data_IF_578523700288
#
_entry.id   IF_578523700288
#
_cell.length_a   1.000
_cell.length_b   1.000
_cell.length_c   1.000
_cell.angle_alpha   90.00
_cell.angle_beta   90.00
_cell.angle_gamma   90.00
#
_symmetry.space_group_name_H-M   'P 1'
#
loop_
_entity.id
_entity.type
_entity.pdbx_description
1 polymer ?
#
# COMPACT_ATOMS: atom_id res chain seq x y z
N UNK A 1 18.02 -7.40 12.31
CA UNK A 1 18.87 -8.05 13.05
C UNK A 1 18.73 -8.05 14.55
N UNK A 2 17.99 -9.15 15.06
CA UNK A 2 18.10 -9.69 16.44
C UNK A 2 19.44 -9.63 17.01
N UNK A 3 19.61 -9.06 18.27
CA UNK A 3 20.76 -9.48 19.01
C UNK A 3 20.92 -10.86 20.00
N UNK A 4 19.66 -11.07 19.75
CA UNK A 4 19.15 -12.34 20.21
C UNK A 4 19.43 -14.13 19.21
N UNK A 5 19.15 -15.18 19.69
CA UNK A 5 19.00 -16.75 18.89
C UNK A 5 17.81 -16.23 18.66
N UNK A 6 16.94 -16.72 18.06
CA UNK A 6 15.48 -16.72 17.51
C UNK A 6 14.84 -18.43 17.15
N UNK A 7 14.03 -19.11 17.52
CA UNK A 7 13.50 -20.36 17.55
C UNK A 7 12.37 -20.02 16.50
N UNK A 8 12.16 -19.09 16.44
CA UNK A 8 10.53 -18.63 15.75
C UNK A 8 10.51 -17.20 15.60
N UNK A 9 9.50 -16.67 14.23
CA UNK A 9 9.42 -15.51 14.20
C UNK A 9 8.02 -15.32 13.97
N UNK A 10 7.74 -14.23 14.32
CA UNK A 10 6.14 -13.56 14.90
C UNK A 10 5.69 -12.65 13.45
N UNK A 11 4.76 -12.63 12.24
CA UNK A 11 4.28 -12.14 11.56
C UNK A 11 3.24 -11.47 11.68
N UNK A 12 2.71 -10.30 11.34
CA UNK A 12 1.60 -9.78 11.57
C UNK A 12 0.65 -9.77 10.31
N UNK A 13 -0.36 -10.37 10.41
CA UNK A 13 -1.58 -10.54 9.13
C UNK A 13 -2.93 -8.75 10.02
N UNK A 14 -2.24 -7.71 9.73
CA UNK A 14 -2.63 -6.71 9.87
C UNK A 14 -4.52 -6.77 9.32
N UNK A 15 -4.99 -7.24 8.18
CA UNK A 15 -6.23 -7.24 7.41
C UNK A 15 -7.10 -8.31 7.97
N UNK A 16 -6.35 -9.27 9.27
CA UNK A 16 -6.92 -10.40 10.00
C UNK A 16 -8.02 -9.71 10.96
N UNK A 17 -7.70 -8.49 11.72
CA UNK A 17 -8.64 -7.71 12.61
C UNK A 17 -9.70 -7.55 12.37
N UNK A 18 -9.82 -7.34 10.16
CA UNK A 18 -11.07 -7.40 9.98
C UNK A 18 -11.91 -9.00 9.60
N UNK A 19 -11.52 -9.97 9.89
CA UNK A 19 -11.94 -11.02 10.21
C UNK A 19 -13.26 -11.11 11.02
N UNK A 20 -14.26 -11.93 10.39
CA UNK A 20 -15.46 -12.37 11.45
C UNK A 20 -14.72 -12.73 12.67
N UNK A 21 -15.05 -12.35 13.98
CA UNK A 21 -14.70 -13.11 15.13
C UNK A 21 -13.36 -12.33 15.81
N UNK A 22 -12.48 -11.84 14.85
CA UNK A 22 -11.28 -11.47 15.20
C UNK A 22 -11.41 -10.74 16.63
N UNK A 23 -9.97 -10.41 17.29
CA UNK A 23 -10.20 -9.77 18.55
C UNK A 23 -9.81 -8.23 18.39
N UNK A 24 -9.64 -7.43 17.74
CA UNK A 24 -9.83 -6.24 16.99
C UNK A 24 -11.80 -6.11 17.08
N UNK A 25 -12.40 -6.65 16.40
CA UNK A 25 -13.54 -6.94 15.66
C UNK A 25 -14.63 -6.94 16.99
N UNK A 26 -14.65 -7.87 17.72
CA UNK A 26 -15.02 -8.28 19.29
C UNK A 26 -14.49 -7.08 20.10
N UNK A 27 -13.47 -6.44 20.22
CA UNK A 27 -13.31 -5.79 21.18
C UNK A 27 -13.53 -4.47 20.64
N UNK A 28 -13.75 -3.65 20.02
CA UNK A 28 -13.95 -2.49 19.62
C UNK A 28 -15.19 -2.00 20.12
N UNK A 29 -15.15 -1.24 21.47
CA UNK A 29 -16.39 -0.83 21.93
C UNK A 29 -17.78 -0.03 21.12
N UNK A 30 -18.44 -0.88 20.82
CA UNK A 30 -19.58 -0.38 20.46
C UNK A 30 -20.01 0.89 20.74
N UNK A 31 -20.26 1.82 19.99
CA UNK A 31 -20.64 3.35 20.55
C UNK A 31 -21.41 2.94 21.60
N UNK A 32 -21.29 3.45 22.79
CA UNK A 32 -22.00 3.94 24.07
C UNK A 32 -23.29 5.10 23.75
N UNK A 33 -23.07 5.40 22.27
CA UNK A 33 -24.61 6.46 22.01
C UNK A 33 -25.46 6.02 21.88
N UNK A 34 -26.44 6.33 21.91
CA UNK A 34 -27.96 6.11 21.74
C UNK A 34 -28.45 6.18 20.36
N UNK A 35 -27.50 7.32 19.91
CA UNK A 35 -28.12 7.76 18.19
C UNK A 35 -27.18 6.99 16.99
N UNK A 36 -27.13 6.45 16.51
CA UNK A 36 -25.69 6.39 15.09
C UNK A 36 -25.92 7.40 13.44
N UNK A 37 -24.99 7.57 13.10
CA UNK A 37 -25.24 8.22 12.47
C UNK A 37 -25.30 7.50 10.77
N UNK A 38 -26.19 7.36 10.40
CA UNK A 38 -26.72 6.53 8.93
C UNK A 38 -25.00 5.97 8.53
N UNK A 39 -24.17 6.84 8.40
CA UNK A 39 -23.40 5.71 7.68
C UNK A 39 -22.51 5.15 8.62
N UNK A 40 -22.57 5.16 9.53
CA UNK A 40 -22.11 3.97 10.80
C UNK A 40 -23.19 3.06 11.07
N UNK A 41 -24.10 3.33 10.96
CA UNK A 41 -25.48 2.23 10.81
C UNK A 41 -25.11 1.28 9.52
N UNK A 42 -25.14 2.02 8.49
CA UNK A 42 -25.05 1.55 6.72
C UNK A 42 -23.64 0.10 7.01
N UNK A 43 -22.44 1.17 7.46
CA UNK A 43 -21.15 0.11 8.02
C UNK A 43 -21.50 -0.66 8.62
N UNK A 44 -22.16 -0.66 9.86
CA UNK A 44 -22.26 -2.19 10.32
C UNK A 44 -22.78 -2.99 10.21
N UNK A 45 -24.15 -2.69 9.25
CA UNK A 45 -24.96 -4.00 8.64
C UNK A 45 -24.18 -4.47 7.06
N UNK A 46 -23.57 -3.93 6.72
CA UNK A 46 -22.44 -4.61 5.33
C UNK A 46 -21.50 -5.16 6.03
N UNK A 47 -20.69 -4.45 7.14
CA UNK A 47 -19.06 -5.16 7.90
C UNK A 47 -19.62 -6.32 8.16
N UNK A 48 -20.84 -6.56 8.63
CA UNK A 48 -21.62 -8.34 9.59
C UNK A 48 -21.50 -8.96 8.21
N UNK A 49 -22.01 -9.24 7.18
CA UNK A 49 -21.84 -9.98 5.85
C UNK A 49 -20.27 -10.14 5.13
N UNK A 50 -19.35 -9.49 5.16
CA UNK A 50 -17.96 -9.71 4.93
C UNK A 50 -17.22 -10.43 5.67
N UNK A 51 -16.44 -11.82 5.40
CA UNK A 51 -15.83 -12.34 5.98
C UNK A 51 -14.24 -11.92 5.55
N UNK A 52 -13.56 -11.40 6.03
CA UNK A 52 -12.66 -10.65 6.01
C UNK A 52 -11.12 -11.31 6.09
N UNK A 53 -10.23 -10.63 6.23
CA UNK A 53 -8.74 -11.70 6.90
C UNK A 53 -8.06 -12.29 5.74
N UNK A 54 -6.72 -12.64 6.00
CA UNK A 54 -5.63 -13.34 5.30
C UNK A 54 -6.74 -15.10 5.37
N UNK A 55 -6.22 -15.90 4.01
CA UNK A 55 -7.32 -16.87 3.68
C UNK A 55 -6.01 -17.83 3.02
N UNK A 56 -6.14 -19.34 2.89
CA UNK A 56 -5.06 -19.97 2.31
C UNK A 56 -3.68 -20.06 2.33
N UNK A 57 -3.09 -19.64 3.90
CA UNK A 57 -1.91 -19.41 4.18
C UNK A 57 -1.16 -20.54 4.03
N UNK A 58 0.24 -20.46 3.26
CA UNK A 58 0.74 -21.48 3.28
C UNK A 58 2.54 -21.13 3.78
N UNK A 59 3.19 -21.56 4.54
CA UNK A 59 4.88 -20.91 4.69
C UNK A 59 5.85 -22.63 4.34
N UNK A 60 6.65 -22.14 3.71
CA UNK A 60 7.62 -22.90 2.96
C UNK A 60 8.82 -21.85 3.00
N UNK A 61 9.93 -22.96 3.28
CA UNK A 61 11.77 -22.82 3.19
C UNK A 61 11.91 -22.87 2.11
N UNK A 62 13.19 -22.10 1.52
CA UNK A 62 13.54 -21.93 0.00
C UNK A 62 13.88 -23.43 -0.93
N UNK A 63 13.82 -24.47 0.13
CA UNK A 63 13.76 -25.63 -0.20
C UNK A 63 12.59 -26.49 -0.64
N UNK A 64 11.07 -25.68 -0.77
CA UNK A 64 10.07 -26.20 -1.14
C UNK A 64 9.13 -26.67 0.05
N UNK A 65 10.36 -27.29 1.51
CA UNK A 65 9.29 -28.14 2.86
C UNK A 65 8.78 -27.03 3.00
N UNK A 66 7.28 -27.49 3.80
CA UNK A 66 6.70 -27.01 4.57
C UNK A 66 7.53 -26.84 6.01
N UNK A 67 7.11 -25.38 6.52
CA UNK A 67 7.50 -24.95 7.76
C UNK A 67 6.26 -24.77 8.88
N UNK A 68 6.48 -25.26 10.17
CA UNK A 68 5.73 -25.12 11.13
C UNK A 68 5.04 -23.84 10.96
N UNK A 69 3.56 -23.62 11.36
CA UNK A 69 3.15 -22.46 12.02
C UNK A 69 1.56 -22.35 12.81
N UNK A 70 1.78 -21.68 13.65
CA UNK A 70 0.02 -21.72 14.33
C UNK A 70 -0.17 -20.23 14.18
N UNK A 71 -1.46 -20.23 13.78
CA UNK A 71 -1.79 -18.48 13.48
C UNK A 71 -2.67 -18.26 15.04
N UNK A 72 -2.73 -17.02 15.53
CA UNK A 72 -3.52 -16.89 16.53
C UNK A 72 -3.85 -15.41 16.44
N UNK A 73 -5.51 -15.25 15.63
CA UNK A 73 -5.74 -14.31 15.55
C UNK A 73 -5.34 -13.32 14.38
N UNK A 74 -4.94 -12.34 14.62
CA UNK A 74 -3.54 -10.97 13.83
C UNK A 74 -2.20 -11.79 13.51
N UNK A 75 -1.86 -12.51 14.62
CA UNK A 75 -0.78 -13.04 14.63
C UNK A 75 -0.52 -14.14 14.11
N UNK A 76 0.45 -14.55 13.61
CA UNK A 76 1.40 -15.79 13.04
C UNK A 76 2.80 -16.06 13.40
N UNK A 77 2.73 -16.92 14.32
CA UNK A 77 4.06 -17.73 14.15
C UNK A 77 4.66 -18.99 13.79
N UNK A 78 6.10 -18.51 13.28
CA UNK A 78 6.43 -19.42 11.90
C UNK A 78 7.44 -20.02 12.78
N UNK A 79 7.85 -21.71 13.38
CA UNK A 79 8.71 -22.43 13.89
C UNK A 79 9.63 -22.22 12.80
N UNK A 80 10.96 -22.47 13.35
CA UNK A 80 12.10 -22.28 12.38
C UNK A 80 12.54 -23.16 12.88
N UNK A 81 13.11 -23.92 11.30
CA UNK A 81 13.92 -25.65 11.00
C UNK A 81 15.23 -25.53 11.98
N UNK A 82 15.57 -24.40 12.29
CA UNK A 82 16.99 -24.55 13.52
C UNK A 82 16.97 -23.10 14.12
N UNK A 83 17.54 -22.44 15.32
CA UNK A 83 17.92 -21.40 15.76
C UNK A 83 18.64 -20.59 14.67
N UNK A 84 18.18 -19.46 14.70
CA UNK A 84 18.54 -18.58 13.84
C UNK A 84 19.82 -17.72 14.77
N UNK A 85 20.70 -17.62 14.90
CA UNK A 85 21.83 -16.76 15.19
C UNK A 85 21.89 -14.98 14.86
N UNK A 86 22.36 -14.14 16.08
CA UNK A 86 22.69 -13.20 15.54
C UNK A 86 23.52 -12.75 14.35
N UNK A 87 23.31 -12.01 13.03
CA UNK A 87 23.42 -12.11 12.07
C UNK A 87 23.45 -12.97 10.92
N UNK A 88 22.58 -14.00 11.37
CA UNK A 88 22.49 -14.62 10.20
C UNK A 88 21.28 -14.63 9.48
N UNK A 89 20.95 -14.92 8.20
CA UNK A 89 19.58 -15.01 7.37
C UNK A 89 19.03 -16.25 7.22
N UNK A 90 17.81 -15.62 7.38
CA UNK A 90 17.00 -16.51 6.49
C UNK A 90 15.80 -16.25 5.54
N UNK A 91 15.68 -17.33 4.76
CA UNK A 91 14.48 -16.66 3.73
C UNK A 91 13.17 -18.31 3.62
N UNK A 92 12.04 -17.81 3.41
CA UNK A 92 10.76 -18.27 2.61
C UNK A 92 9.84 -17.82 2.16
N UNK A 93 9.32 -18.53 1.97
CA UNK A 93 8.06 -18.23 0.97
C UNK A 93 6.80 -18.48 1.52
N UNK A 94 5.74 -17.25 1.44
CA UNK A 94 4.83 -17.85 1.71
C UNK A 94 3.59 -16.74 0.58
N UNK A 95 2.55 -17.75 0.89
CA UNK A 95 1.32 -18.00 -0.26
C UNK A 95 -0.07 -17.54 0.62
N UNK A 96 -0.78 -16.41 0.12
CA UNK A 96 -1.56 -16.33 0.92
C UNK A 96 -2.99 -15.43 -0.10
N UNK A 97 -4.76 -15.50 0.42
CA UNK A 97 -5.61 -14.81 -0.53
C UNK A 97 -5.93 -14.12 0.85
N UNK A 98 -6.13 -12.66 -0.18
CA UNK A 98 -6.82 -11.23 1.13
C UNK A 98 -8.22 -11.09 -0.05
N UNK A 99 -9.17 -11.29 0.67
CA UNK A 99 -10.79 -10.27 -0.08
C UNK A 99 -10.29 -8.93 -0.17
N UNK A 100 -10.57 -8.41 -0.91
CA UNK A 100 -10.73 -6.65 -1.05
C UNK A 100 -12.30 -6.79 -0.33
N UNK A 101 -12.74 -5.93 0.36
CA UNK A 101 -13.58 -5.45 0.69
C UNK A 101 -14.32 -4.01 0.24
N UNK A 102 -15.26 -3.64 0.00
CA UNK A 102 -15.64 -1.90 0.23
C UNK A 102 -15.27 -1.28 1.09
N UNK A 103 -14.23 -0.21 1.06
CA UNK A 103 -13.97 0.89 1.77
C UNK A 103 -14.88 1.42 2.78
N UNK A 104 -15.68 1.82 2.08
CA UNK A 104 -16.84 2.54 3.34
C UNK A 104 -17.67 1.55 3.84
N UNK A 105 -17.12 0.06 3.69
CA UNK A 105 -18.52 -1.24 4.18
C UNK A 105 -17.43 -0.91 5.76
N UNK A 106 -16.03 -1.21 5.61
CA UNK A 106 -14.90 -2.05 6.70
C UNK A 106 -14.35 -0.62 7.18
N UNK A 107 -14.28 0.31 6.86
CA UNK A 107 -13.04 1.47 7.01
C UNK A 107 -12.05 0.83 7.15
N UNK A 108 -11.22 -0.21 6.87
CA UNK A 108 -10.15 -0.95 6.40
C UNK A 108 -9.02 0.29 5.51
N UNK A 109 -8.43 -0.15 5.84
CA UNK A 109 -6.80 0.87 4.42
C UNK A 109 -6.89 -0.22 3.86
N UNK A 110 -7.46 -0.97 3.20
CA UNK A 110 -7.25 -1.98 2.32
C UNK A 110 -9.03 -2.55 1.33
N UNK A 111 -9.10 -2.27 0.22
CA UNK A 111 -10.08 -2.49 -0.38
C UNK A 111 -10.30 -1.70 -1.77
N UNK A 112 -11.64 -1.36 -1.97
CA UNK A 112 -11.83 -1.05 -3.26
C UNK A 112 -13.26 -0.11 -2.87
N UNK A 113 -13.31 1.24 -4.01
CA UNK A 113 -14.56 1.94 -3.99
C UNK A 113 -14.82 2.58 -5.11
N UNK A 114 -16.41 2.11 -5.48
CA UNK A 114 -16.90 2.38 -6.80
C UNK A 114 -17.39 3.71 -7.15
N UNK A 115 -17.45 4.28 -7.81
CA UNK A 115 -18.12 5.39 -8.47
C UNK A 115 -19.13 5.14 -8.58
N UNK A 116 -20.50 6.26 -8.06
CA UNK A 116 -22.17 5.65 -9.21
C UNK A 116 -22.02 6.05 -10.29
N UNK A 117 -23.20 5.54 -11.43
CA UNK A 117 -22.92 6.14 -12.61
C UNK A 117 -21.68 5.77 -13.32
N UNK A 118 -20.66 5.26 -13.32
CA UNK A 118 -19.94 4.75 -14.40
C UNK A 118 -20.52 3.51 -14.28
N UNK A 119 -20.47 2.88 -15.85
CA UNK A 119 -21.24 2.06 -16.34
C UNK A 119 -19.83 0.80 -16.83
N UNK A 120 -20.30 -0.14 -17.04
CA UNK A 120 -21.36 -1.23 -16.62
C UNK A 120 -20.45 -1.66 -15.29
N UNK A 121 -20.70 -2.13 -13.86
CA UNK A 121 -19.65 -2.36 -12.71
C UNK A 121 -18.64 -1.78 -12.73
N UNK A 122 -18.86 -0.57 -12.40
CA UNK A 122 -18.14 0.46 -11.72
C UNK A 122 -16.64 0.22 -11.86
N UNK A 123 -16.22 1.83 -12.50
CA UNK A 123 -14.87 2.43 -12.49
C UNK A 123 -14.68 2.57 -10.73
N UNK A 124 -13.48 1.45 -10.52
CA UNK A 124 -13.27 1.32 -8.81
C UNK A 124 -11.74 2.01 -8.94
N UNK A 125 -11.59 2.45 -7.60
CA UNK A 125 -10.39 2.43 -6.88
C UNK A 125 -10.15 1.25 -6.11
N UNK A 126 -9.07 0.43 -6.38
CA UNK A 126 -8.71 -0.44 -5.59
C UNK A 126 -7.31 0.09 -4.54
N UNK A 127 -7.48 -0.41 -3.46
CA UNK A 127 -6.20 0.01 -2.76
C UNK A 127 -5.80 -0.89 -1.77
N UNK A 128 -4.18 -0.92 -1.42
CA UNK A 128 -3.58 -2.03 -0.74
C UNK A 128 -3.33 -1.02 0.20
N UNK A 129 -3.35 -1.22 1.38
CA UNK A 129 -2.21 -0.91 2.15
C UNK A 129 -2.12 -1.97 3.62
N UNK A 130 -1.21 -2.55 4.01
CA UNK A 130 -0.98 -3.23 5.03
C UNK A 130 -1.35 -4.99 4.14
N UNK A 131 -1.45 -4.96 3.11
CA UNK A 131 -1.81 -5.95 2.34
C UNK A 131 -1.25 -7.10 2.55
N UNK A 132 -0.03 -7.29 2.75
CA UNK A 132 0.81 -9.07 3.08
C UNK A 132 1.50 -9.06 3.98
N UNK A 133 1.80 -10.26 4.43
CA UNK A 133 1.91 -10.41 5.94
C UNK A 133 3.27 -10.35 6.10
N UNK A 134 3.33 -9.54 7.54
CA UNK A 134 4.29 -8.18 7.77
C UNK A 134 4.84 -8.93 9.05
N UNK A 135 6.74 -8.87 8.77
CA UNK A 135 7.56 -9.62 10.26
C UNK A 135 7.15 -8.47 11.33
N UNK A 136 7.11 -8.85 12.54
CA UNK A 136 6.87 -8.41 13.28
C UNK A 136 8.31 -7.42 14.10
N UNK A 137 8.21 -6.18 14.88
CA UNK A 137 9.73 -5.71 14.78
C UNK A 137 10.01 -7.09 16.29
N UNK A 138 11.08 -6.47 16.71
CA UNK A 138 11.88 -6.91 17.67
C UNK A 138 13.21 -6.25 18.30
N UNK A 139 12.85 -6.05 19.48
CA UNK A 139 13.58 -5.52 20.16
C UNK A 139 14.19 -6.03 21.43
N UNK A 140 15.41 -5.26 22.01
CA UNK A 140 16.47 -6.22 22.75
C UNK A 140 15.60 -5.86 24.34
N UNK A 141 15.09 -5.13 24.13
CA UNK A 141 14.48 -4.98 25.66
C UNK A 141 12.80 -5.24 25.65
N UNK A 142 11.63 -5.62 24.91
CA UNK A 142 11.04 -6.20 25.11
C UNK A 142 10.89 -7.56 24.25
N UNK A 143 11.44 -7.70 23.44
CA UNK A 143 11.30 -9.02 22.42
C UNK A 143 10.53 -9.02 21.16
N UNK A 144 9.99 -9.41 20.87
CA UNK A 144 8.55 -9.26 19.52
C UNK A 144 7.55 -8.41 20.15
N UNK A 145 7.65 -7.40 19.54
CA UNK A 145 5.91 -6.56 19.37
C UNK A 145 5.21 -7.16 18.60
N UNK A 146 4.23 -7.25 19.51
CA UNK A 146 2.76 -8.50 19.36
C UNK A 146 1.46 -8.03 20.01
N UNK A 147 1.96 -6.97 20.52
CA UNK A 147 0.37 -6.38 20.30
C UNK A 147 -0.48 -6.11 19.02
N UNK A 148 -1.83 -6.47 19.27
CA UNK A 148 -2.71 -6.10 18.07
C UNK A 148 -2.65 -4.32 18.38
N UNK A 149 -3.41 -3.69 17.12
CA UNK A 149 -3.73 -2.61 17.08
C UNK A 149 -5.39 -2.33 17.60
N UNK A 150 -5.84 -1.63 18.61
CA UNK A 150 -7.00 -1.50 19.32
C UNK A 150 -7.64 -0.30 19.02
N UNK A 151 -7.39 0.28 17.96
CA UNK A 151 -7.67 1.90 17.26
C UNK A 151 -6.66 3.25 17.65
N UNK A 152 -5.60 3.13 18.17
CA UNK A 152 -4.87 3.79 18.35
C UNK A 152 -3.19 3.46 19.08
N UNK A 153 -2.64 4.87 17.67
CA UNK A 153 -0.93 4.54 18.19
C UNK A 153 -0.57 4.08 16.76
N UNK A 154 0.36 3.75 17.08
CA UNK A 154 1.43 3.44 15.91
C UNK A 154 1.96 1.85 15.97
N UNK A 155 1.99 1.48 14.39
CA UNK A 155 2.94 0.21 14.64
C UNK A 155 4.55 0.15 14.68
N UNK A 156 5.04 -0.54 15.36
CA UNK A 156 6.35 -0.83 15.05
C UNK A 156 6.69 -2.02 13.89
N UNK A 157 7.15 -1.09 13.07
CA UNK A 157 8.02 -2.00 11.75
C UNK A 157 9.14 -1.55 11.69
N UNK A 158 9.88 -2.70 11.18
CA UNK A 158 10.98 -2.57 10.17
C UNK A 158 11.27 -2.06 9.04
N UNK A 159 12.46 -1.14 8.89
CA UNK A 159 12.57 -0.84 8.04
C UNK A 159 13.47 -1.90 6.76
N UNK A 160 12.98 -1.82 5.23
CA UNK A 160 13.09 -3.25 4.74
C UNK A 160 13.23 -2.49 2.88
N UNK A 161 14.11 -3.58 2.31
CA UNK A 161 13.84 -3.25 0.81
C UNK A 161 12.41 -3.87 0.32
N UNK A 162 12.42 -3.57 -0.42
CA UNK A 162 10.60 -3.98 -1.28
C UNK A 162 10.89 -4.27 -2.65
N UNK A 163 10.42 -4.89 -3.38
CA UNK A 163 10.79 -5.61 -4.97
C UNK A 163 9.20 -6.51 -5.10
N UNK A 164 8.68 -5.41 -5.76
CA UNK A 164 7.18 -5.73 -6.01
C UNK A 164 6.62 -5.87 -7.50
N UNK A 165 5.83 -7.16 -7.65
CA UNK A 165 4.98 -6.88 -8.47
C UNK A 165 3.56 -7.11 -8.92
N UNK A 166 3.12 -6.39 -9.11
CA UNK A 166 1.44 -6.12 -9.11
C UNK A 166 1.29 -6.15 -10.96
N UNK A 167 0.15 -7.56 -10.77
CA UNK A 167 -0.51 -7.57 -12.43
C UNK A 167 -1.92 -7.47 -12.23
N UNK A 168 -2.46 -6.25 -12.98
CA UNK A 168 -4.01 -6.51 -12.83
C UNK A 168 -4.64 -5.92 -14.53
N UNK A 169 -5.87 -5.87 -14.72
CA UNK A 169 -5.83 -5.65 -15.85
C UNK A 169 -5.38 -4.92 -16.57
N UNK A 170 -4.67 -4.87 -18.03
CA UNK A 170 -4.17 -3.95 -18.83
C UNK A 170 -4.84 -2.47 -18.86
N UNK A 171 -6.11 -2.49 -18.76
CA UNK A 171 -6.27 -1.09 -18.88
C UNK A 171 -6.67 -0.41 -17.53
N UNK A 172 -5.64 -0.57 -16.01
CA UNK A 172 -5.74 0.02 -14.88
C UNK A 172 -4.10 0.57 -15.44
N UNK A 173 -4.31 1.86 -14.33
CA UNK A 173 -2.97 2.51 -13.90
C UNK A 173 -3.14 1.86 -12.32
N UNK A 174 -1.28 1.43 -12.70
CA UNK A 174 -0.94 1.61 -10.57
C UNK A 174 -0.01 2.17 -10.14
N UNK A 175 -0.51 3.12 -9.04
CA UNK A 175 0.40 3.87 -8.35
C UNK A 175 1.13 3.27 -7.03
N UNK A 176 2.07 3.19 -6.78
CA UNK A 176 3.01 2.43 -5.86
C UNK A 176 3.71 3.41 -5.07
N UNK A 177 3.84 2.75 -3.76
CA UNK A 177 5.39 2.84 -3.11
C UNK A 177 6.64 2.55 -4.13
N UNK A 178 7.72 3.60 -3.94
CA UNK A 178 8.92 3.52 -4.85
C UNK A 178 8.99 3.71 -6.08
N UNK A 179 10.13 3.43 -6.83
CA UNK A 179 9.83 3.59 -8.45
C UNK A 179 9.46 2.13 -9.21
N UNK A 180 8.89 3.17 -10.29
CA UNK A 180 8.35 2.33 -11.09
C UNK A 180 9.59 1.77 -12.21
N UNK A 181 9.88 0.21 -12.36
CA UNK A 181 11.20 0.01 -12.41
C UNK A 181 10.82 -0.46 -14.50
N UNK A 182 9.75 -0.84 -14.70
CA UNK A 182 9.40 -1.04 -16.16
C UNK A 182 8.06 -0.46 -16.82
N UNK A 183 8.59 0.92 -16.85
CA UNK A 183 7.57 2.03 -17.77
C UNK A 183 7.57 1.56 -18.82
N UNK A 184 8.57 0.75 -19.88
CA UNK A 184 8.59 0.78 -20.97
C UNK A 184 7.64 -0.67 -21.85
N UNK A 185 7.54 -0.95 -20.28
CA UNK A 185 6.36 -2.55 -20.39
C UNK A 185 4.38 -2.10 -20.51
N UNK A 186 4.73 -1.00 -19.18
CA UNK A 186 3.43 -0.84 -19.04
C UNK A 186 2.96 1.04 -19.46
N UNK A 187 3.93 1.81 -19.98
CA UNK A 187 3.24 2.86 -20.37
C UNK A 187 3.39 3.31 -21.77
N UNK A 188 2.64 3.92 -22.57
CA UNK A 188 2.60 3.93 -23.91
C UNK A 188 3.52 5.03 -24.17
N UNK A 189 4.32 4.97 -25.52
CA UNK A 189 5.45 5.92 -25.88
C UNK A 189 5.10 7.74 -25.20
N UNK A 190 3.99 7.93 -25.78
CA UNK A 190 3.55 9.30 -25.72
C UNK A 190 3.85 9.79 -23.59
N UNK A 191 3.01 8.29 -22.97
CA UNK A 191 3.04 8.37 -21.81
C UNK A 191 4.81 8.29 -20.90
N UNK A 192 5.89 7.69 -21.63
CA UNK A 192 7.08 7.95 -21.31
C UNK A 192 7.49 8.95 -21.66
N UNK A 193 6.74 9.82 -23.12
CA UNK A 193 7.93 10.85 -23.00
C UNK A 193 7.32 12.07 -22.32
N UNK A 194 6.00 12.29 -21.75
CA UNK A 194 5.48 12.91 -20.72
C UNK A 194 6.17 12.86 -19.47
N UNK A 195 6.31 11.47 -19.00
CA UNK A 195 7.00 10.75 -17.53
C UNK A 195 8.67 11.86 -17.56
N UNK A 196 9.77 11.85 -19.01
CA UNK A 196 10.77 12.26 -18.70
C UNK A 196 10.46 13.71 -19.05
N UNK A 197 9.63 14.41 -19.60
CA UNK A 197 9.23 16.13 -19.53
C UNK A 197 8.53 16.07 -18.19
N UNK A 198 7.98 15.42 -17.15
CA UNK A 198 7.92 15.74 -15.60
C UNK A 198 9.06 15.70 -14.90
N UNK A 199 10.44 15.00 -15.03
CA UNK A 199 11.73 14.67 -14.67
C UNK A 199 12.14 16.53 -14.35
N UNK A 200 12.15 17.07 -15.22
CA UNK A 200 12.20 18.09 -15.32
C UNK A 200 11.37 19.61 -15.26
N UNK A 201 10.64 19.20 -15.01
CA UNK A 201 9.36 20.38 -14.59
C UNK A 201 8.70 21.10 -13.40
N UNK A 202 9.58 21.69 -12.77
CA UNK A 202 9.90 22.27 -11.70
C UNK A 202 8.63 23.37 -11.40
N UNK A 203 7.68 23.81 -12.59
CA UNK A 203 7.03 25.12 -12.10
C UNK A 203 5.42 24.38 -11.96
N UNK A 204 5.39 23.36 -13.17
CA UNK A 204 4.01 22.90 -12.76
C UNK A 204 3.89 21.66 -13.18
N UNK A 205 3.29 20.56 -12.45
CA UNK A 205 2.91 19.38 -12.95
C UNK A 205 2.65 19.00 -14.46
N UNK A 206 3.06 18.20 -15.30
CA UNK A 206 3.10 17.73 -16.52
C UNK A 206 1.89 15.98 -16.15
N UNK A 207 0.84 16.11 -17.10
CA UNK A 207 0.29 14.97 -17.56
C UNK A 207 0.77 13.86 -17.56
N UNK A 208 1.43 12.52 -16.62
CA UNK A 208 2.34 11.30 -17.46
C UNK A 208 0.98 10.64 -18.00
N UNK A 209 -0.36 10.34 -17.51
CA UNK A 209 -2.22 9.95 -17.73
C UNK A 209 -3.15 11.60 -18.11
N UNK A 210 -3.28 11.05 -19.28
CA UNK A 210 -4.18 12.81 -19.41
C UNK A 210 -5.51 12.30 -18.94
N UNK A 211 -6.48 13.52 -18.76
CA UNK A 211 -7.81 12.43 -18.30
C UNK A 211 -8.55 12.05 -19.18
N UNK A 212 -8.29 12.53 -20.13
CA UNK A 212 -8.55 11.90 -22.08
C UNK A 212 -8.39 10.24 -21.89
N UNK A 213 -7.41 10.36 -21.59
CA UNK A 213 -6.49 9.18 -21.87
C UNK A 213 -7.51 7.76 -20.69
N UNK A 214 -7.68 8.70 -19.36
CA UNK A 214 -8.80 8.05 -18.37
C UNK A 214 -9.73 7.69 -18.11
N UNK A 215 -10.28 8.73 -19.34
CA UNK A 215 -11.81 8.39 -19.71
C UNK A 215 -11.95 7.29 -20.81
N UNK A 216 -10.90 7.49 -21.97
CA UNK A 216 -11.08 6.64 -22.73
C UNK A 216 -11.14 4.76 -21.84
N UNK A 217 -10.38 4.82 -21.45
CA UNK A 217 -10.10 3.62 -20.19
C UNK A 217 -11.69 2.91 -19.64
N UNK A 218 -11.91 4.27 -19.07
CA UNK A 218 -13.46 3.76 -18.67
C UNK A 218 -14.40 3.19 -19.64
N UNK A 219 -14.33 3.31 -20.64
CA UNK A 219 -15.40 2.76 -21.54
C UNK A 219 -14.98 1.65 -21.71
N UNK A 220 -13.77 1.18 -21.64
CA UNK A 220 -13.39 -0.35 -22.04
C UNK A 220 -13.46 -1.44 -20.80
N UNK A 221 -12.99 -2.92 -20.96
CA UNK A 221 -13.25 -3.87 -19.95
C UNK A 221 -12.02 -4.39 -20.97
N UNK A 222 -10.55 -4.71 -20.17
CA UNK A 222 -9.16 -5.41 -20.48
C UNK A 222 -9.70 -7.30 -20.10
N UNK A 223 -9.27 -7.87 -21.21
CA UNK A 223 -9.16 -9.00 -20.23
C UNK A 223 -8.03 -9.24 -20.70
N UNK A 224 -7.09 -9.22 -20.83
CA UNK A 224 -5.56 -9.04 -20.97
C UNK A 224 -5.16 -8.36 -19.20
N UNK A 225 -3.89 -8.86 -18.94
CA UNK A 225 -3.31 -7.97 -17.51
C UNK A 225 -2.09 -7.84 -17.84
N UNK A 226 -1.49 -6.86 -17.37
CA UNK A 226 -0.63 -6.08 -17.13
C UNK A 226 0.62 -6.81 -16.35
N UNK A 227 1.73 -6.37 -15.97
CA UNK A 227 2.72 -6.44 -14.71
C UNK A 227 3.81 -4.90 -14.41
N UNK A 228 3.16 -4.55 -13.54
CA UNK A 228 3.98 -3.32 -12.82
C UNK A 228 5.01 -3.40 -12.31
N UNK A 229 5.95 -3.11 -12.19
CA UNK A 229 6.89 -3.51 -11.27
C UNK A 229 7.85 -2.46 -10.26
N UNK A 230 7.91 -2.33 -9.12
CA UNK A 230 8.76 -1.07 -8.15
C UNK A 230 9.55 -2.16 -7.52
N UNK A 231 10.50 -1.22 -7.45
CA UNK A 231 11.16 -0.80 -6.51
C UNK A 231 11.32 -0.38 -4.74
N UNK A 232 11.33 0.04 -3.60
CA UNK A 232 11.19 0.45 -2.70
C UNK A 232 12.65 0.04 -1.81
N UNK A 233 13.23 1.56 -1.22
CA UNK A 233 14.52 0.91 -0.66
C UNK A 233 14.35 1.59 0.64
N UNK A 234 14.82 0.96 1.92
CA UNK A 234 14.67 1.26 3.27
C UNK A 234 13.01 2.17 3.45
N UNK A 235 12.66 1.41 3.33
CA UNK A 235 11.09 1.48 3.83
C UNK A 235 10.30 0.89 4.49
N UNK A 236 9.18 1.55 5.54
CA UNK A 236 8.72 0.82 6.16
C UNK A 236 7.92 -0.06 6.08
N UNK A 237 6.98 -0.13 5.06
CA UNK A 237 5.69 -0.55 4.20
C UNK A 237 5.82 -0.09 2.83
N UNK A 238 5.00 -0.88 2.22
CA UNK A 238 4.98 -0.65 0.87
C UNK A 238 2.74 -0.80 0.83
N UNK A 239 2.31 0.13 -0.06
CA UNK A 239 1.03 0.50 -0.08
C UNK A 239 0.71 0.39 -1.84
N UNK A 240 0.26 0.26 -2.22
CA UNK A 240 -0.34 0.31 -3.93
C UNK A 240 -1.98 0.74 -3.88
N UNK A 241 -2.28 1.63 -5.53
CA UNK A 241 -3.46 1.48 -5.77
C UNK A 241 -3.75 1.40 -6.99
N UNK A 242 -4.91 1.09 -7.41
CA UNK A 242 -5.02 0.64 -9.20
C UNK A 242 -6.41 0.92 -9.77
N UNK A 243 -6.61 1.57 -10.91
CA UNK A 243 -7.87 2.43 -11.39
C UNK A 243 -7.29 2.17 -12.71
N UNK A 244 -8.70 1.98 -13.77
CA UNK A 244 -8.49 2.25 -15.20
C UNK A 244 -8.91 3.91 -15.24
N UNK A 245 -9.77 4.32 -14.32
CA UNK A 245 -9.99 6.03 -13.82
C UNK A 245 -9.14 6.62 -13.75
N UNK A 246 -7.72 6.07 -13.77
CA UNK A 246 -6.88 7.25 -13.29
C UNK A 246 -6.45 8.06 -13.90
N UNK A 247 -5.80 9.38 -13.71
CA UNK A 247 -5.27 10.12 -14.39
C UNK A 247 -3.75 10.38 -12.86
N UNK A 248 -2.60 10.20 -13.85
CA UNK A 248 -1.62 10.81 -13.11
C UNK A 248 -0.82 11.75 -13.77
N UNK A 249 -0.23 12.81 -13.15
CA UNK A 249 0.63 13.83 -13.05
C UNK A 249 2.06 13.67 -11.90
N UNK A 250 2.87 14.62 -12.45
CA UNK A 250 3.61 14.83 -11.76
C UNK A 250 5.05 15.44 -12.32
N UNK A 251 5.65 16.28 -10.87
CA UNK A 251 6.66 17.61 -11.34
C UNK A 251 7.69 17.04 -10.51
N UNK A 252 9.02 17.29 -10.90
CA UNK A 252 10.28 17.43 -10.46
C UNK A 252 10.43 18.64 -9.37
N UNK A 253 10.77 17.91 -7.66
CA UNK A 253 11.06 19.28 -6.61
C UNK A 253 12.83 19.19 -6.55
N UNK A 254 13.16 20.21 -6.26
CA UNK A 254 14.80 20.20 -6.83
C UNK A 254 14.91 19.95 -4.71
N UNK A 255 15.93 19.20 -4.50
CA UNK A 255 16.37 19.55 -2.85
C UNK A 255 17.65 20.21 -2.74
N UNK A 256 17.87 21.10 -2.59
CA UNK A 256 19.22 22.47 -2.71
C UNK A 256 20.11 22.14 -1.18
N UNK A 257 18.74 21.31 0.41
CA UNK A 257 19.57 21.60 1.46
C UNK A 257 20.61 20.81 1.59
N UNK A 258 21.79 20.74 2.16
CA UNK A 258 23.11 20.05 2.48
C UNK A 258 22.42 18.41 2.82
N UNK A 259 23.28 17.36 2.38
CA UNK A 259 22.63 15.73 2.62
C UNK A 259 21.74 15.63 1.59
N UNK A 260 21.43 16.17 0.82
CA UNK A 260 20.14 15.26 -0.17
C UNK A 260 20.50 14.02 -0.59
N UNK A 261 20.26 13.17 -0.42
CA UNK A 261 20.38 11.90 -0.88
C UNK A 261 19.64 12.01 -2.40
N UNK A 262 18.68 12.44 -2.20
CA UNK A 262 18.02 12.44 -4.04
C UNK A 262 17.94 14.24 -4.07
N UNK A 263 18.74 14.54 -5.36
CA UNK A 263 18.86 16.34 -5.34
C UNK A 263 17.63 16.88 -6.08
N UNK A 264 16.59 15.71 -6.99
CA UNK A 264 15.30 16.00 -7.25
C UNK A 264 14.80 14.24 -6.99
N UNK A 265 13.52 15.04 -6.29
CA UNK A 265 12.60 13.84 -5.81
C UNK A 265 11.44 14.29 -6.78
N UNK A 266 10.63 13.37 -7.31
CA UNK A 266 9.50 13.62 -8.29
C UNK A 266 8.04 12.99 -7.45
N UNK A 267 7.48 14.79 -7.69
CA UNK A 267 6.26 14.57 -6.70
C UNK A 267 5.11 14.25 -7.71
N UNK A 268 3.91 12.97 -7.11
CA UNK A 268 3.29 12.37 -7.81
C UNK A 268 1.88 12.31 -7.53
N UNK A 269 0.73 12.46 -8.30
CA UNK A 269 -0.61 12.63 -7.94
C UNK A 269 -1.49 11.04 -8.59
N UNK A 270 -2.18 10.51 -8.33
CA UNK A 270 -2.67 9.71 -9.25
C UNK A 270 -4.34 9.68 -8.45
N UNK A 271 -5.51 9.81 -9.05
CA UNK A 271 -6.86 10.64 -8.89
C UNK A 271 -7.61 10.52 -10.09
N UNK A 272 -8.90 9.96 -9.71
CA UNK A 272 -9.81 10.48 -11.26
C UNK A 272 -10.58 11.05 -11.66
N UNK A 273 -10.98 11.01 -12.17
CA UNK A 273 -12.03 12.35 -12.40
C UNK A 273 -13.04 13.06 -11.57
N UNK A 274 -13.50 12.58 -10.17
CA UNK A 274 -14.28 12.27 -9.62
C UNK A 274 -13.71 14.01 -8.30
N UNK A 275 -12.44 13.78 -8.47
CA UNK A 275 -11.28 14.40 -7.86
C UNK A 275 -11.43 16.12 -8.82
N UNK A 276 -11.38 16.09 -9.83
CA UNK A 276 -11.14 17.21 -10.83
C UNK A 276 -12.31 18.70 -10.21
N UNK A 277 -12.37 20.04 -10.60
CA UNK A 277 -10.80 20.26 -10.97
C UNK A 277 -9.35 20.62 -9.47
N UNK A 278 -9.99 19.81 -8.27
CA UNK A 278 -9.38 20.47 -7.08
C UNK A 278 -7.69 19.81 -7.50
N UNK A 279 -7.53 18.35 -7.31
CA UNK A 279 -6.42 17.49 -7.60
C UNK A 279 -5.49 18.06 -8.68
N UNK A 280 -6.15 18.10 -9.96
CA UNK A 280 -5.88 19.09 -11.25
C UNK A 280 -4.50 20.41 -10.65
N UNK A 281 -5.42 21.00 -9.96
CA UNK A 281 -5.02 22.27 -9.41
C UNK A 281 -4.08 22.07 -8.64
N UNK A 282 -4.04 21.02 -7.56
CA UNK A 282 -3.72 21.77 -5.97
C UNK A 282 -2.75 20.11 -5.44
N UNK A 283 -3.40 18.77 -6.01
CA UNK A 283 -2.54 18.01 -5.22
C UNK A 283 -0.73 17.80 -5.20
N UNK A 284 -0.22 17.77 -6.51
CA UNK A 284 0.87 17.29 -7.20
C UNK A 284 1.58 19.05 -6.36
N UNK A 285 1.28 19.98 -6.52
CA UNK A 285 1.94 21.12 -6.46
C UNK A 285 1.98 21.20 -4.17
N UNK A 286 0.70 20.60 -3.86
CA UNK A 286 1.13 20.39 -2.57
C UNK A 286 2.01 19.39 -1.98
N UNK A 287 2.07 18.13 -2.94
CA UNK A 287 2.77 17.54 -2.14
C UNK A 287 4.94 17.87 -2.79
N UNK A 288 4.66 18.74 -3.63
CA UNK A 288 5.88 19.29 -3.91
C UNK A 288 6.19 20.43 -2.77
N UNK A 289 5.69 21.47 -2.59
CA UNK A 289 5.13 21.94 -1.15
C UNK A 289 5.82 21.61 -0.02
N UNK A 290 5.03 20.21 0.71
CA UNK A 290 5.49 19.79 1.83
C UNK A 290 6.64 18.77 1.78
N UNK A 291 7.29 18.76 0.49
CA UNK A 291 8.93 17.99 0.56
C UNK A 291 9.82 19.34 0.59
N UNK A 292 9.60 20.45 0.14
CA UNK A 292 10.38 21.90 0.34
C UNK A 292 10.49 22.49 1.84
N UNK A 293 8.76 22.71 2.57
CA UNK A 293 8.82 23.13 4.04
C UNK A 293 8.93 21.77 4.65
N UNK A 294 8.99 21.02 4.91
CA UNK A 294 9.43 19.67 5.49
C UNK A 294 10.88 19.53 5.58
N UNK A 295 11.32 19.59 4.36
CA UNK A 295 13.13 19.55 4.00
C UNK A 295 13.77 20.84 4.56
N UNK A 296 12.98 22.06 4.67
CA UNK A 296 13.79 22.88 5.24
C UNK A 296 13.39 23.53 6.81
N UNK A 297 12.78 22.52 7.55
CA UNK A 297 12.27 22.25 8.87
C UNK A 297 13.44 21.13 9.42
N UNK A 298 13.43 20.25 8.67
CA UNK A 298 13.60 19.11 9.37
C UNK A 298 15.46 18.13 8.40
N UNK A 299 14.79 17.40 7.71
CA UNK A 299 16.05 17.27 6.88
C UNK A 299 15.02 16.58 5.18
N UNK A 300 15.65 16.81 4.46
CA UNK A 300 15.90 16.59 2.97
C UNK A 300 14.90 15.34 3.00
N UNK A 301 14.11 15.36 1.95
CA UNK A 301 13.18 13.81 2.09
C UNK A 301 14.03 12.67 1.09
N UNK A 302 14.23 11.61 1.71
CA UNK A 302 14.73 11.04 1.74
C UNK A 302 14.53 9.60 0.85
N UNK A 303 14.24 9.82 0.41
CA UNK A 303 13.49 9.12 -1.08
C UNK A 303 13.48 9.43 -2.48
N UNK A 304 13.67 8.70 -3.76
CA UNK A 304 13.65 9.37 -4.45
C UNK A 304 11.85 10.03 -5.17
N UNK A 305 10.70 9.47 -5.08
CA UNK A 305 9.43 9.83 -5.26
C UNK A 305 8.73 9.98 -3.76
N UNK A 306 7.64 10.81 -4.46
CA UNK A 306 6.93 10.83 -3.08
C UNK A 306 5.45 11.11 -3.87
#
# INVERSE_FOLDING_TARGET
NSPDTLSYLWILLDQQDMAEGSMANVASPSSSSETYQFFEALGFERGQTWAGGFRNITVKGTDGRPLNFTQVDALLRVDLPRPLAPGERISFDMTYAMPFAQTMVTGARSGYECFPGSTPAGNCIFQAAQWFPRLAAYSDYEGWHTLPFLGSGEFPLEFGNYQVSITVPADHVVAASGELQNSRDVLTREQQARMEQARSATDAPVYVVTPDEAAAREQGRSTDTRTWRFEAENVRDFAWAASRGFVWDAMAVRQDEPGAEYPTVMAMSFYTKEARPMWDTYSTRAVAHAIDVYGSFTFPYPYPTA
#
